data_IF_829502539878
#
_entry.id   IF_829502539878
#
_cell.length_a   1.000
_cell.length_b   1.000
_cell.length_c   1.000
_cell.angle_alpha   90.00
_cell.angle_beta   90.00
_cell.angle_gamma   90.00
#
_symmetry.space_group_name_H-M   'P 1'
#
loop_
_entity.id
_entity.type
_entity.pdbx_description
1 polymer ?
#
# COMPACT_ATOMS: atom_id res chain seq x y z
N UNK A 1 -38.47 28.38 27.24
CA UNK A 1 -37.63 29.12 26.76
C UNK A 1 -36.57 29.39 27.26
N UNK A 2 -35.27 29.09 27.88
CA UNK A 2 -34.35 28.71 26.24
C UNK A 2 -33.19 28.05 27.25
N UNK A 3 -33.30 26.70 26.33
CA UNK A 3 -32.11 25.48 26.62
C UNK A 3 -30.75 25.87 26.70
N UNK A 4 -29.99 25.99 28.06
CA UNK A 4 -28.95 26.14 28.28
C UNK A 4 -28.25 24.24 27.83
N UNK A 5 -27.57 24.17 26.56
CA UNK A 5 -26.76 23.03 26.06
C UNK A 5 -25.64 24.43 25.69
N UNK A 6 -24.57 24.07 26.67
CA UNK A 6 -22.90 24.59 26.15
C UNK A 6 -22.74 23.54 25.35
N UNK A 7 -22.16 24.87 24.58
CA UNK A 7 -21.59 24.18 23.04
C UNK A 7 -19.91 23.47 23.75
N UNK A 8 -19.95 22.53 23.98
CA UNK A 8 -18.64 21.66 24.48
C UNK A 8 -18.55 21.22 22.80
N UNK A 9 -18.57 21.99 22.16
CA UNK A 9 -17.45 22.03 20.65
C UNK A 9 -16.24 21.94 20.96
N UNK A 10 -15.66 21.16 21.35
CA UNK A 10 -14.23 20.49 20.88
C UNK A 10 -14.16 21.06 19.58
N UNK A 11 -13.42 22.51 19.82
CA UNK A 11 -13.05 22.63 18.42
C UNK A 11 -11.61 21.74 18.49
N UNK A 12 -10.97 20.60 18.01
CA UNK A 12 -10.28 19.86 17.47
C UNK A 12 -9.79 20.78 16.87
N UNK A 13 -8.11 21.29 16.79
CA UNK A 13 -7.91 21.89 16.63
C UNK A 13 -6.64 21.02 14.68
N UNK A 14 -7.49 21.16 13.94
CA UNK A 14 -7.30 20.27 12.45
C UNK A 14 -5.59 20.42 12.40
N UNK A 15 -4.79 21.45 12.81
CA UNK A 15 -3.48 21.40 12.43
C UNK A 15 -3.12 20.87 13.66
N UNK A 16 -3.40 20.57 15.15
CA UNK A 16 -2.92 19.64 15.77
C UNK A 16 -2.84 18.07 15.59
N UNK A 17 -4.14 17.62 14.86
CA UNK A 17 -4.09 16.35 14.27
C UNK A 17 -3.94 15.95 13.23
N UNK A 18 -3.44 17.08 12.46
CA UNK A 18 -2.95 17.18 10.98
C UNK A 18 -1.21 16.67 11.47
N UNK A 19 -0.82 17.52 12.51
CA UNK A 19 0.65 17.25 13.51
C UNK A 19 1.47 15.93 13.71
N UNK A 20 0.22 15.70 14.51
CA UNK A 20 -0.23 14.48 15.32
C UNK A 20 -0.33 13.43 14.06
N UNK A 21 -1.62 13.28 12.73
CA UNK A 21 -1.32 12.75 11.92
C UNK A 21 0.02 12.14 10.98
N UNK A 22 0.94 13.11 10.81
CA UNK A 22 2.44 13.09 10.55
C UNK A 22 3.04 12.17 11.12
N UNK A 23 2.93 12.25 12.68
CA UNK A 23 3.31 11.27 13.36
C UNK A 23 3.35 10.02 13.86
N UNK A 24 2.25 9.52 13.06
CA UNK A 24 1.53 8.45 13.79
C UNK A 24 1.90 7.63 12.41
N UNK A 25 2.39 6.41 12.36
CA UNK A 25 2.47 5.39 11.58
C UNK A 25 1.69 4.44 10.91
N UNK A 26 0.74 4.86 10.14
CA UNK A 26 -0.77 4.78 9.82
C UNK A 26 -0.37 3.03 9.24
N UNK A 27 -1.26 2.18 8.90
CA UNK A 27 -1.42 1.05 7.84
C UNK A 27 -2.49 1.65 7.07
N UNK A 28 -2.84 0.87 5.86
CA UNK A 28 -4.35 0.76 4.90
C UNK A 28 -5.08 0.32 5.28
N UNK A 29 -5.23 -0.75 6.72
CA UNK A 29 -6.52 -1.19 7.25
C UNK A 29 -6.87 -0.23 8.09
N UNK A 30 -5.80 0.53 8.56
CA UNK A 30 -6.72 2.09 9.81
C UNK A 30 -7.45 2.86 8.66
N UNK A 31 -7.50 2.98 7.49
CA UNK A 31 -8.00 3.62 6.42
C UNK A 31 -9.59 3.28 6.59
N UNK A 32 -10.10 2.41 6.71
CA UNK A 32 -10.73 0.96 6.33
C UNK A 32 -11.86 1.47 7.68
N UNK A 33 -11.50 2.22 8.83
CA UNK A 33 -12.14 2.15 10.21
C UNK A 33 -12.04 3.46 10.36
N UNK A 34 -14.10 3.80 10.98
CA UNK A 34 -14.38 5.25 10.50
C UNK A 34 -13.63 5.87 11.74
N UNK A 35 -12.30 5.43 12.37
CA UNK A 35 -11.60 6.07 13.63
C UNK A 35 -11.10 7.05 13.30
N UNK A 36 -10.42 7.25 11.83
CA UNK A 36 -10.19 8.18 11.06
C UNK A 36 -11.14 9.16 10.52
N UNK A 37 -11.27 10.53 10.07
CA UNK A 37 -12.40 11.09 10.01
C UNK A 37 -11.80 10.94 8.03
N UNK A 38 -12.58 10.58 7.32
CA UNK A 38 -12.01 10.30 6.26
C UNK A 38 -11.53 11.93 5.57
N UNK A 39 -12.50 12.63 5.82
CA UNK A 39 -12.43 14.54 5.24
C UNK A 39 -10.70 15.09 6.09
N UNK A 40 -9.81 14.24 6.40
CA UNK A 40 -8.96 15.01 7.13
C UNK A 40 -7.45 13.87 6.17
N UNK A 41 -8.21 12.96 5.83
CA UNK A 41 -6.84 12.01 5.39
C UNK A 41 -6.09 12.87 3.76
N UNK A 42 -4.73 12.59 3.94
CA UNK A 42 -4.32 13.35 3.20
C UNK A 42 -3.14 12.87 2.21
N UNK A 43 -3.56 13.02 1.45
CA UNK A 43 -2.19 11.68 -0.28
C UNK A 43 -1.61 11.46 0.15
N UNK A 44 -0.84 11.83 0.50
CA UNK A 44 0.61 11.62 1.07
C UNK A 44 0.71 10.28 2.24
N UNK A 45 0.00 10.89 3.69
CA UNK A 45 -0.78 9.68 4.43
C UNK A 45 -0.61 8.44 3.82
N UNK A 46 -1.79 8.59 2.47
CA UNK A 46 -2.16 7.05 2.19
C UNK A 46 -0.84 6.61 0.92
N UNK A 47 -0.21 7.07 0.30
CA UNK A 47 1.41 6.59 -0.32
C UNK A 47 1.56 6.86 0.67
N UNK A 48 2.42 7.01 1.55
CA UNK A 48 3.49 6.51 2.40
C UNK A 48 2.84 5.56 3.65
N UNK A 49 1.66 5.24 3.67
CA UNK A 49 1.15 3.42 3.90
C UNK A 49 1.08 2.41 3.27
N UNK A 50 0.98 2.82 2.07
CA UNK A 50 0.88 2.06 0.48
C UNK A 50 2.49 1.66 0.58
N UNK A 51 3.41 2.59 0.37
CA UNK A 51 4.73 2.46 0.14
C UNK A 51 5.41 1.29 1.23
N UNK A 52 4.98 1.67 2.76
CA UNK A 52 5.24 1.11 3.68
C UNK A 52 4.83 -0.65 3.53
N UNK A 53 3.42 -0.70 3.31
CA UNK A 53 3.05 -2.22 2.74
C UNK A 53 3.59 -2.78 2.15
N UNK A 54 4.02 -2.18 0.98
CA UNK A 54 4.52 -3.01 -0.18
C UNK A 54 6.18 -3.33 0.46
N UNK A 55 6.72 -2.42 1.15
CA UNK A 55 8.13 -2.81 1.64
C UNK A 55 7.68 -3.81 2.23
N UNK A 56 7.19 -4.02 3.05
CA UNK A 56 6.72 -5.03 3.97
C UNK A 56 6.61 -6.39 3.36
N UNK A 57 6.16 -6.30 2.55
CA UNK A 57 6.32 -7.66 1.32
C UNK A 57 7.57 -8.32 0.85
N UNK A 58 8.63 -7.58 0.55
CA UNK A 58 9.84 -7.87 0.37
C UNK A 58 10.13 -8.51 1.37
N UNK A 59 9.64 -8.45 2.65
CA UNK A 59 10.23 -9.38 3.81
C UNK A 59 9.87 -10.98 3.66
N UNK A 60 8.83 -11.33 2.92
CA UNK A 60 8.13 -12.80 2.67
C UNK A 60 9.26 -13.76 2.09
N UNK A 61 9.22 -14.43 2.95
CA UNK A 61 10.37 -15.48 2.04
C UNK A 61 9.70 -16.97 1.37
N UNK A 62 8.26 -16.34 0.88
CA UNK A 62 7.89 -17.65 0.65
C UNK A 62 6.63 -17.03 -0.80
N UNK A 63 6.90 -17.49 -1.75
CA UNK A 63 6.35 -16.99 -2.83
C UNK A 63 4.81 -17.44 -2.98
N UNK A 64 4.41 -18.44 -2.32
CA UNK A 64 3.14 -18.89 -2.34
C UNK A 64 2.58 -17.55 -0.59
N UNK A 65 3.08 -17.29 -0.20
CA UNK A 65 2.97 -16.48 0.53
C UNK A 65 2.49 -14.89 0.40
N UNK A 66 3.90 -14.79 -0.37
CA UNK A 66 3.92 -13.35 -0.91
C UNK A 66 2.93 -13.43 -1.70
N UNK A 67 2.33 -14.03 -2.86
CA UNK A 67 1.43 -13.66 -3.91
C UNK A 67 0.29 -13.96 -2.70
N UNK A 68 -0.34 -14.45 -1.61
CA UNK A 68 -1.31 -14.21 -1.27
C UNK A 68 -1.35 -13.18 -0.34
N UNK A 69 -0.53 -12.32 -0.17
CA UNK A 69 -0.55 -11.01 0.33
C UNK A 69 -0.63 -10.05 -0.60
N UNK A 70 -0.59 -10.07 -1.87
CA UNK A 70 -0.39 -9.62 -2.78
C UNK A 70 -1.69 -8.85 -2.93
N UNK A 71 -2.19 -10.42 -3.36
CA UNK A 71 -3.82 -10.50 -3.08
C UNK A 71 -4.76 -9.74 -2.17
N UNK A 72 -4.15 -9.77 -1.20
CA UNK A 72 -5.24 -8.89 0.38
C UNK A 72 -4.66 -7.59 0.12
N UNK A 73 -3.34 -7.34 -0.23
CA UNK A 73 -3.31 -5.91 -0.32
C UNK A 73 -4.72 -4.83 -1.45
N UNK A 74 -4.31 -5.63 -2.67
CA UNK A 74 -5.28 -5.50 -3.96
C UNK A 74 -6.86 -5.15 -2.98
N UNK A 75 -7.23 -6.48 -2.29
CA UNK A 75 -8.61 -6.25 -1.70
C UNK A 75 -8.70 -5.22 -0.93
N UNK A 76 -7.59 -4.72 -0.07
CA UNK A 76 -7.70 -3.77 0.60
C UNK A 76 -8.14 -2.54 -0.16
N UNK A 77 -7.18 -2.04 -1.01
CA UNK A 77 -6.88 -0.84 -2.03
C UNK A 77 -8.31 -0.98 -3.07
N UNK A 78 -8.98 -1.51 -3.78
CA UNK A 78 -10.52 -1.89 -3.42
C UNK A 78 -11.03 -1.53 -2.59
N UNK A 79 -11.49 -1.99 -1.66
CA UNK A 79 -12.41 -1.35 -0.49
C UNK A 79 -11.67 0.26 -0.27
N UNK A 80 -10.69 0.39 0.23
CA UNK A 80 -10.45 2.57 -0.15
C UNK A 80 -10.98 2.80 -0.64
N UNK A 81 -11.18 2.38 -2.02
CA UNK A 81 -11.67 2.95 -2.94
C UNK A 81 -13.52 3.21 -2.91
N UNK A 82 -13.80 2.45 -2.78
CA UNK A 82 -15.18 2.55 -2.09
C UNK A 82 -15.41 3.45 -0.73
N UNK A 83 -14.66 3.69 0.16
CA UNK A 83 -14.93 4.26 1.77
C UNK A 83 -13.94 5.57 1.37
N UNK A 84 -13.33 6.28 0.63
CA UNK A 84 -12.26 7.30 0.73
C UNK A 84 -13.20 8.31 -0.06
N UNK A 85 -12.74 9.46 -0.04
CA UNK A 85 -13.04 10.59 -1.06
C UNK A 85 -13.04 10.30 -2.55
N UNK A 86 -13.39 11.00 -3.61
CA UNK A 86 -13.16 10.42 -4.84
C UNK A 86 -11.74 11.52 -4.95
N UNK A 87 -11.81 12.81 -4.18
CA UNK A 87 -10.46 13.95 -4.19
C UNK A 87 -9.02 13.05 -3.91
N UNK A 88 -8.96 11.77 -3.72
CA UNK A 88 -7.55 10.64 -3.07
C UNK A 88 -7.33 9.69 -3.89
N UNK A 89 -6.48 9.93 -4.21
CA UNK A 89 -6.22 8.88 -5.56
C UNK A 89 -5.48 7.77 -4.72
N UNK A 90 -6.02 6.61 -4.82
CA UNK A 90 -5.94 5.05 -4.53
C UNK A 90 -4.76 4.99 -5.30
N UNK A 91 -3.93 4.13 -4.59
CA UNK A 91 -2.72 3.51 -5.38
C UNK A 91 -3.40 1.97 -5.60
N UNK A 92 -2.27 1.86 -6.57
CA UNK A 92 -2.81 0.09 -7.73
C UNK A 92 -1.36 -0.27 -8.24
N UNK A 93 -1.88 -1.49 -7.97
CA UNK A 93 -0.08 -2.13 -8.58
C UNK A 93 0.00 -2.55 -9.87
N UNK A 94 -0.43 -1.87 -11.14
CA UNK A 94 0.07 -1.62 -12.16
C UNK A 94 1.17 -1.97 -12.85
N UNK A 95 2.21 -0.91 -11.80
CA UNK A 95 3.38 -0.54 -12.24
C UNK A 95 4.24 -1.95 -11.69
N UNK A 96 3.62 -2.82 -10.63
CA UNK A 96 4.02 -3.79 -10.72
C UNK A 96 3.66 -4.89 -11.45
N UNK A 97 2.47 -5.23 -12.06
CA UNK A 97 2.08 -5.96 -13.06
C UNK A 97 3.10 -5.69 -14.33
N UNK A 98 2.98 -4.67 -14.98
CA UNK A 98 3.99 -4.08 -16.13
C UNK A 98 5.22 -4.85 -15.77
N UNK A 99 5.97 -4.67 -14.49
CA UNK A 99 7.24 -4.54 -14.54
C UNK A 99 7.44 -6.78 -14.57
N UNK A 100 6.38 -7.28 -13.86
CA UNK A 100 6.72 -8.37 -14.08
C UNK A 100 7.02 -9.60 -14.70
N UNK A 101 5.89 -8.94 -16.03
CA UNK A 101 5.88 -9.77 -17.10
C UNK A 101 7.27 -9.85 -17.97
N UNK A 102 8.03 -8.41 -18.00
CA UNK A 102 9.62 -8.76 -18.32
C UNK A 102 10.70 -9.47 -17.73
N UNK A 103 10.58 -9.59 -16.55
CA UNK A 103 11.16 -10.35 -15.35
C UNK A 103 11.00 -11.65 -15.13
N UNK A 104 10.10 -11.96 -15.35
CA UNK A 104 9.44 -13.73 -15.66
C UNK A 104 10.17 -13.99 -16.72
N UNK A 105 9.99 -13.40 -18.45
CA UNK A 105 10.63 -13.52 -19.48
C UNK A 105 12.05 -13.86 -19.43
N UNK A 106 12.67 -13.11 -18.75
CA UNK A 106 14.18 -12.65 -18.50
C UNK A 106 14.74 -13.64 -17.79
N UNK A 107 13.86 -14.49 -16.59
CA UNK A 107 14.31 -15.54 -15.98
C UNK A 107 13.69 -16.86 -16.52
N UNK A 108 12.83 -16.88 -17.59
CA UNK A 108 12.61 -18.23 -18.54
C UNK A 108 14.07 -18.43 -19.37
N UNK A 109 14.62 -17.07 -20.02
CA UNK A 109 15.53 -17.86 -20.89
C UNK A 109 16.99 -18.24 -20.29
N UNK A 110 17.24 -17.32 -19.13
CA UNK A 110 18.64 -17.51 -18.15
C UNK A 110 18.52 -18.56 -17.42
N UNK A 111 17.23 -19.33 -17.32
CA UNK A 111 17.13 -20.75 -16.54
C UNK A 111 16.75 -22.03 -17.75
N UNK A 112 17.36 -22.20 -18.40
CA UNK A 112 17.28 -22.88 -19.56
C UNK A 112 16.74 -24.38 -18.99
N UNK A 113 17.71 -25.00 -17.79
CA UNK A 113 17.61 -26.06 -17.15
C UNK A 113 16.91 -26.69 -15.92
N UNK A 114 16.21 -25.77 -14.97
CA UNK A 114 15.60 -26.08 -14.00
C UNK A 114 14.67 -27.30 -13.71
N UNK A 115 15.09 -28.29 -13.21
CA UNK A 115 14.51 -29.79 -12.93
C UNK A 115 13.49 -29.75 -11.77
N UNK A 116 14.16 -28.99 -10.71
CA UNK A 116 13.76 -28.52 -9.37
C UNK A 116 12.83 -27.90 -9.14
N UNK A 117 11.61 -28.17 -8.44
CA UNK A 117 11.03 -27.53 -8.09
C UNK A 117 11.10 -26.35 -7.20
N UNK A 118 11.78 -26.69 -6.14
CA UNK A 118 12.35 -25.43 -5.40
C UNK A 118 13.22 -24.43 -5.77
N UNK A 119 13.84 -24.58 -7.19
CA UNK A 119 14.61 -23.71 -7.76
C UNK A 119 13.75 -22.76 -8.59
N UNK A 120 12.88 -22.95 -9.18
CA UNK A 120 11.78 -22.29 -9.74
C UNK A 120 11.00 -21.50 -8.61
N UNK A 121 11.02 -21.91 -7.70
CA UNK A 121 10.17 -21.10 -6.64
C UNK A 121 10.61 -20.04 -5.97
N UNK A 122 12.43 -19.96 -5.87
CA UNK A 122 13.27 -19.59 -5.77
C UNK A 122 13.23 -18.47 -6.51
N UNK A 123 13.43 -18.72 -7.88
CA UNK A 123 13.38 -17.73 -8.70
C UNK A 123 12.25 -16.49 -9.52
N UNK A 124 11.15 -17.04 -9.01
CA UNK A 124 9.71 -16.44 -8.94
C UNK A 124 9.77 -15.68 -7.80
N UNK A 125 10.37 -15.88 -6.53
CA UNK A 125 10.46 -15.26 -5.28
C UNK A 125 11.08 -14.05 -5.71
N UNK A 126 12.36 -14.34 -6.21
CA UNK A 126 13.38 -12.98 -6.80
C UNK A 126 12.54 -12.16 -7.78
N UNK A 127 11.98 -12.47 -9.11
CA UNK A 127 10.96 -12.16 -10.14
C UNK A 127 9.87 -11.37 -9.46
N UNK A 128 9.05 -11.67 -8.28
CA UNK A 128 8.49 -11.21 -7.88
C UNK A 128 8.56 -10.19 -7.08
N UNK A 129 10.52 -10.17 -6.38
CA UNK A 129 10.66 -8.75 -5.55
C UNK A 129 11.09 -8.15 -6.24
N UNK A 130 11.71 -8.22 -7.47
CA UNK A 130 12.53 -7.04 -8.58
C UNK A 130 11.47 -6.06 -8.84
N UNK A 131 9.88 -6.82 -9.19
CA UNK A 131 9.21 -6.07 -9.30
C UNK A 131 8.12 -5.31 -8.23
N UNK A 132 8.32 -5.73 -6.92
CA UNK A 132 8.06 -4.79 -5.88
C UNK A 132 8.80 -3.98 -5.31
N UNK A 133 10.33 -4.47 -5.68
CA UNK A 133 11.40 -3.06 -5.20
C UNK A 133 10.80 -1.94 -6.38
N UNK A 134 11.02 -1.74 -7.63
CA UNK A 134 10.79 -0.95 -8.53
C UNK A 134 9.13 -0.33 -8.39
N UNK A 135 8.24 -1.23 -7.47
CA UNK A 135 7.19 -0.15 -7.14
C UNK A 135 7.01 0.60 -6.45
N UNK A 136 7.67 0.13 -5.01
CA UNK A 136 8.28 0.84 -4.15
C UNK A 136 8.92 2.16 -4.62
N UNK A 137 9.99 2.39 -5.67
CA UNK A 137 10.58 3.04 -6.42
C UNK A 137 10.00 4.06 -6.77
N UNK A 138 8.96 3.79 -7.57
CA UNK A 138 8.14 4.32 -8.61
C UNK A 138 7.29 5.42 -7.43
N UNK A 139 6.59 4.77 -6.32
CA UNK A 139 6.11 5.73 -5.61
C UNK A 139 6.29 6.51 -4.38
N UNK A 140 8.01 5.83 -4.18
CA UNK A 140 8.31 7.05 -3.18
C UNK A 140 9.03 7.99 -4.36
N UNK A 141 9.28 7.87 -5.59
CA UNK A 141 9.09 9.13 -6.84
C UNK A 141 8.14 9.99 -6.80
N UNK A 142 7.05 9.68 -7.24
CA UNK A 142 5.56 10.44 -6.94
C UNK A 142 5.33 10.83 -5.71
N UNK A 143 5.74 10.28 -4.34
CA UNK A 143 5.48 11.60 -2.79
C UNK A 143 6.08 12.26 -2.73
N UNK A 144 7.81 12.62 -3.60
CA UNK A 144 8.14 13.43 -3.14
C UNK A 144 7.94 14.88 -4.39
N UNK A 145 6.59 14.62 -5.07
CA UNK A 145 6.32 16.05 -6.06
C UNK A 145 5.01 16.22 -5.40
#
# INVERSE_FOLDING_TARGET
>A
MTSFFDHNQVKINKEYMRESAKQIDYSLSDFLHDDIPHNLIEQNVLDHAYIKHVSSLLKTDSIYKLAHEILELEKILDKLSEHLPVDIKIPNMEVFYHQLGPVFIQLFVEIEDIKEHSQLELEWLKAVRIALEEEVVVWQEKSLK
#
